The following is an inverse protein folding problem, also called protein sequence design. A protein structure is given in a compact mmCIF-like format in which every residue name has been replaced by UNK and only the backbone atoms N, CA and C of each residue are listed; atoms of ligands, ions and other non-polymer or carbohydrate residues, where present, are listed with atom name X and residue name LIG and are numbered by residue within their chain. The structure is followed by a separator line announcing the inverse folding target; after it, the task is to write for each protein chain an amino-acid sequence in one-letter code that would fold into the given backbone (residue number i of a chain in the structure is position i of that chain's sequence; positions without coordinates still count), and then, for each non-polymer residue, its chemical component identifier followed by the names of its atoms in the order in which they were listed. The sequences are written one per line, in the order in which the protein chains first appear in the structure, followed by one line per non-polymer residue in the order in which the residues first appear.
data_IF_720606753567
#
_entry.id   IF_720606753567
#
_cell.length_a   1.000
_cell.length_b   1.000
_cell.length_c   1.000
_cell.angle_alpha   90.00
_cell.angle_beta   90.00
_cell.angle_gamma   90.00
#
_symmetry.space_group_name_H-M   'P 1'
#
loop_
_entity.id
_entity.type
_entity.pdbx_description
1 polymer ?
#
# COMPACT_ATOMS: atom_id res chain seq x y z
N UNK A 1 14.62 14.61 26.34
CA UNK A 1 14.40 14.32 25.45
C UNK A 1 15.25 13.55 24.25
N UNK A 2 14.77 12.33 24.13
CA UNK A 2 15.45 11.77 22.62
C UNK A 2 15.61 12.45 21.50
N UNK A 3 16.55 12.96 21.18
CA UNK A 3 17.22 13.57 19.67
C UNK A 3 16.91 12.40 19.03
N UNK A 4 15.95 12.52 18.55
CA UNK A 4 16.14 11.19 17.13
C UNK A 4 16.50 11.97 15.93
N UNK A 5 17.56 12.39 15.75
CA UNK A 5 18.41 12.33 14.46
C UNK A 5 19.58 11.82 14.30
N UNK A 6 19.17 10.58 13.77
CA UNK A 6 19.30 9.50 13.22
C UNK A 6 19.11 10.10 11.83
N UNK A 7 20.36 10.66 11.38
CA UNK A 7 20.42 10.96 9.81
C UNK A 7 20.62 9.31 9.59
N UNK A 8 19.93 8.57 8.45
CA UNK A 8 20.28 7.63 8.26
C UNK A 8 20.77 7.99 6.74
N UNK A 9 22.51 8.03 6.24
CA UNK A 9 23.15 8.24 5.66
C UNK A 9 23.28 7.41 4.62
N UNK A 10 22.58 6.17 4.56
CA UNK A 10 22.67 5.24 3.77
C UNK A 10 21.26 5.41 3.07
N UNK A 11 20.30 6.17 3.50
CA UNK A 11 18.64 5.91 3.06
C UNK A 11 19.28 7.37 1.85
N UNK A 12 19.93 8.51 2.45
CA UNK A 12 20.35 9.20 0.98
C UNK A 12 21.09 8.43 -0.12
N UNK A 13 21.69 7.73 0.13
CA UNK A 13 22.38 7.15 -1.17
C UNK A 13 21.49 6.06 -2.31
N UNK A 14 20.52 5.83 -1.50
CA UNK A 14 19.25 4.98 -2.25
C UNK A 14 18.35 6.08 -3.45
N UNK A 15 18.45 5.42 -4.85
CA UNK A 15 17.46 6.31 -5.72
C UNK A 15 15.96 6.50 -4.92
N UNK A 16 15.50 7.42 -5.37
CA UNK A 16 14.34 7.84 -4.97
C UNK A 16 13.81 6.72 -5.48
N UNK A 17 12.80 5.94 -4.67
CA UNK A 17 11.60 5.31 -5.30
C UNK A 17 10.22 5.81 -6.21
N UNK A 18 10.12 5.53 -7.40
CA UNK A 18 8.84 5.64 -7.82
C UNK A 18 8.15 5.07 -8.22
N UNK A 19 6.69 5.23 -8.65
CA UNK A 19 5.55 4.64 -8.91
C UNK A 19 4.86 5.49 -9.24
N UNK A 20 4.16 4.51 -10.56
CA UNK A 20 2.96 5.25 -11.56
C UNK A 20 1.41 4.61 -10.24
N UNK A 21 1.30 5.62 -9.69
CA UNK A 21 -0.39 5.57 -8.80
C UNK A 21 -1.47 5.90 -9.78
N UNK A 22 -2.44 5.37 -10.19
CA UNK A 22 -3.19 5.95 -10.93
C UNK A 22 -4.31 6.63 -9.96
N UNK A 23 -4.91 8.19 -10.66
CA UNK A 23 -5.74 8.25 -9.78
C UNK A 23 -6.88 7.74 -9.44
N UNK A 24 -7.21 7.90 -8.12
CA UNK A 24 -8.48 7.02 -7.76
C UNK A 24 -9.47 7.74 -7.43
N UNK A 25 -10.54 7.54 -8.21
CA UNK A 25 -12.19 8.33 -7.50
C UNK A 25 -12.55 7.41 -6.23
N UNK A 26 -13.29 8.62 -5.45
CA UNK A 26 -14.41 7.82 -4.92
C UNK A 26 -15.64 7.29 -4.80
N UNK A 27 -15.52 5.70 -4.76
CA UNK A 27 -16.44 4.69 -5.06
C UNK A 27 -17.43 4.74 -3.57
N UNK A 28 -18.20 3.30 -4.21
CA UNK A 28 -18.51 2.49 -2.95
C UNK A 28 -17.73 2.41 -2.08
N UNK A 29 -18.19 1.65 -0.84
CA UNK A 29 -17.42 1.10 0.54
C UNK A 29 -17.93 0.00 0.92
N UNK A 30 -17.56 -0.86 1.49
CA UNK A 30 -17.88 -1.71 2.29
C UNK A 30 -19.39 -1.68 3.07
N UNK A 31 -20.28 -2.14 3.14
CA UNK A 31 -21.35 -1.98 3.76
C UNK A 31 -20.83 -2.60 5.73
N UNK A 32 -20.40 -3.48 5.61
CA UNK A 32 -19.87 -4.11 6.86
C UNK A 32 -18.55 -3.65 7.19
N UNK A 33 -18.29 -2.75 8.15
CA UNK A 33 -16.52 -2.28 8.32
C UNK A 33 -15.58 -3.57 8.79
N UNK A 34 -15.97 -4.36 9.55
CA UNK A 34 -15.17 -5.66 10.24
C UNK A 34 -15.16 -6.20 8.81
N UNK A 35 -15.16 -6.32 7.95
CA UNK A 35 -15.28 -7.42 6.68
C UNK A 35 -14.18 -6.48 5.86
N UNK A 36 -14.39 -4.94 5.76
CA UNK A 36 -12.93 -4.08 5.21
C UNK A 36 -12.03 -4.22 6.41
N UNK A 37 -11.94 -4.04 7.70
CA UNK A 37 -10.79 -4.77 8.23
C UNK A 37 -10.37 -5.63 7.93
N UNK A 38 -10.95 -6.47 8.01
CA UNK A 38 -9.64 -7.72 7.91
C UNK A 38 -9.14 -8.25 6.19
N UNK A 39 -10.08 -7.43 5.38
CA UNK A 39 -9.90 -7.65 3.80
C UNK A 39 -8.49 -6.34 3.81
N UNK A 40 -8.18 -5.63 4.50
CA UNK A 40 -7.48 -4.24 4.54
C UNK A 40 -7.71 -3.22 3.52
N UNK A 41 -8.72 -2.87 3.48
CA UNK A 41 -9.52 -2.11 2.42
C UNK A 41 -10.99 -1.43 2.78
N UNK A 42 -10.80 -0.44 2.65
CA UNK A 42 -12.69 0.06 2.82
C UNK A 42 -13.41 0.16 1.40
N UNK A 43 -12.50 -0.42 0.04
CA UNK A 43 -13.14 -0.28 -1.51
C UNK A 43 -13.20 -1.46 -1.64
N UNK A 44 -13.92 -1.83 -2.13
CA UNK A 44 -14.50 -3.56 -2.21
C UNK A 44 -13.53 -3.69 -3.65
N UNK A 45 -13.59 -3.00 -4.93
CA UNK A 45 -12.98 -2.78 -6.03
C UNK A 45 -11.48 -3.18 -5.82
N UNK A 46 -11.05 -2.95 -4.63
CA UNK A 46 -9.48 -3.01 -4.16
C UNK A 46 -9.18 -4.73 -3.66
N UNK A 47 -10.28 -5.55 -3.27
CA UNK A 47 -10.55 -6.01 -2.91
C UNK A 47 -10.29 -7.49 -3.63
N UNK A 48 -9.41 -7.63 -4.64
CA UNK A 48 -8.95 -8.37 -5.64
C UNK A 48 -8.58 -9.96 -5.16
N UNK A 49 -8.73 -11.33 -5.97
CA UNK A 49 -8.41 -12.37 -5.68
C UNK A 49 -6.84 -12.38 -6.15
N UNK A 50 -6.13 -13.01 -5.14
CA UNK A 50 -4.65 -13.04 -5.20
C UNK A 50 -4.60 -14.37 -6.15
N UNK A 51 -4.33 -13.83 -7.45
CA UNK A 51 -4.16 -15.09 -8.31
C UNK A 51 -2.84 -15.41 -8.63
N UNK A 52 -1.68 -14.99 -7.17
CA UNK A 52 -0.23 -15.83 -7.54
C UNK A 52 0.26 -15.89 -8.87
N UNK A 53 0.86 -15.43 -9.25
CA UNK A 53 1.19 -15.43 -10.89
C UNK A 53 2.78 -15.70 -9.99
N UNK A 54 3.28 -16.58 -10.57
CA UNK A 54 4.85 -17.56 -10.42
C UNK A 54 5.30 -16.55 -11.47
N UNK A 55 6.57 -15.58 -11.06
CA UNK A 55 7.30 -15.18 -11.49
C UNK A 55 7.74 -16.27 -12.70
N UNK A 56 7.76 -16.66 -13.61
CA UNK A 56 8.26 -17.96 -14.20
C UNK A 56 9.31 -17.29 -15.12
N UNK A 57 11.16 -17.63 -15.33
CA UNK A 57 11.68 -17.06 -15.36
C UNK A 57 11.28 -17.44 -17.03
#
# INVERSE_FOLDING_TARGET
MQDTNHKNEFLDQLPLAMAYVPWQRMTGIFENLEEAFCCGTIFPELNKPFTGRRCVK
#
